data_IF_633900628821
#
_entry.id   IF_633900628821
#
_cell.length_a   1.000
_cell.length_b   1.000
_cell.length_c   1.000
_cell.angle_alpha   90.00
_cell.angle_beta   90.00
_cell.angle_gamma   90.00
#
_symmetry.space_group_name_H-M   'P 1'
#
loop_
_entity.id
_entity.type
_entity.pdbx_description
1 polymer ?
#
# COMPACT_ATOMS: atom_id res chain seq x y z
N UNK A 1 -16.88 -42.19 -60.28
CA UNK A 1 -15.41 -42.93 -59.48
C UNK A 1 -14.45 -41.16 -59.63
N UNK A 2 -14.76 -41.21 -57.86
CA UNK A 2 -13.35 -40.40 -57.33
C UNK A 2 -13.41 -38.77 -57.55
N UNK A 3 -14.59 -38.11 -56.07
CA UNK A 3 -14.54 -36.57 -55.58
C UNK A 3 -13.09 -36.57 -55.87
N UNK A 4 -12.19 -35.16 -55.70
CA UNK A 4 -11.13 -34.66 -55.51
C UNK A 4 -11.35 -33.55 -54.56
N UNK A 5 -10.64 -33.98 -53.27
CA UNK A 5 -10.72 -33.60 -52.26
C UNK A 5 -10.01 -31.80 -51.80
N UNK A 6 -11.07 -31.25 -51.31
CA UNK A 6 -10.63 -29.83 -50.63
C UNK A 6 -8.91 -29.20 -50.51
N UNK A 7 -8.82 -28.57 -51.07
CA UNK A 7 -7.75 -27.49 -50.28
C UNK A 7 -7.52 -27.09 -49.29
N UNK A 8 -6.90 -27.69 -48.32
CA UNK A 8 -6.26 -27.54 -46.60
C UNK A 8 -5.64 -25.81 -46.92
N UNK A 9 -6.79 -25.03 -46.25
CA UNK A 9 -6.24 -23.42 -46.15
C UNK A 9 -5.35 -23.58 -44.87
N UNK A 10 -4.01 -24.00 -45.28
CA UNK A 10 -3.34 -23.99 -43.83
C UNK A 10 -2.88 -22.37 -43.14
N UNK A 11 -4.14 -22.45 -42.26
CA UNK A 11 -3.65 -21.72 -40.63
C UNK A 11 -2.40 -21.14 -40.72
N UNK A 12 -1.97 -20.34 -40.71
CA UNK A 12 -0.42 -19.69 -40.55
C UNK A 12 -0.81 -19.61 -38.93
N UNK A 13 -0.74 -20.00 -38.00
CA UNK A 13 -0.57 -19.51 -36.67
C UNK A 13 0.90 -18.54 -36.90
N UNK A 14 0.46 -17.57 -36.74
CA UNK A 14 1.24 -16.31 -36.41
C UNK A 14 1.28 -16.41 -35.11
N UNK A 15 2.48 -16.96 -34.61
CA UNK A 15 3.03 -16.76 -33.17
C UNK A 15 2.93 -15.09 -32.87
N UNK A 16 1.45 -15.10 -31.95
CA UNK A 16 1.26 -13.93 -31.67
C UNK A 16 2.18 -13.90 -30.15
N UNK A 17 3.29 -13.75 -30.49
CA UNK A 17 4.55 -13.16 -29.46
C UNK A 17 3.83 -12.56 -28.34
N UNK A 18 2.98 -12.32 -27.52
CA UNK A 18 2.94 -11.95 -26.31
C UNK A 18 4.07 -11.51 -25.54
N UNK A 19 4.14 -10.07 -25.42
CA UNK A 19 4.97 -9.37 -24.93
C UNK A 19 5.23 -9.57 -23.21
N UNK A 20 6.54 -10.23 -22.84
CA UNK A 20 6.12 -10.61 -21.39
C UNK A 20 6.80 -9.91 -20.83
N UNK A 21 6.06 -8.94 -20.89
CA UNK A 21 6.64 -7.83 -19.96
C UNK A 21 5.77 -7.26 -18.20
N UNK A 22 6.20 -7.02 -17.44
CA UNK A 22 5.46 -6.77 -16.51
C UNK A 22 4.87 -5.22 -16.45
N UNK A 23 3.48 -5.29 -16.12
CA UNK A 23 2.73 -4.27 -16.43
C UNK A 23 2.64 -3.99 -14.79
N UNK A 24 2.70 -2.09 -14.08
CA UNK A 24 2.91 -1.93 -13.33
C UNK A 24 1.14 -1.45 -12.94
N UNK A 25 0.74 -1.99 -11.79
CA UNK A 25 -0.61 -2.23 -11.57
C UNK A 25 -1.38 -0.92 -10.68
N UNK A 26 -0.27 -1.09 -9.31
CA UNK A 26 -0.30 -0.09 -8.12
C UNK A 26 0.91 -0.08 -7.28
N UNK A 27 1.44 1.10 -7.39
CA UNK A 27 2.49 1.49 -6.10
C UNK A 27 1.90 1.18 -4.92
N UNK A 28 2.07 0.57 -4.23
CA UNK A 28 2.33 -0.28 -2.43
C UNK A 28 2.25 1.02 -1.57
N UNK A 29 1.60 1.99 -1.18
CA UNK A 29 2.18 2.85 -0.30
C UNK A 29 1.27 2.99 1.40
N UNK A 30 2.41 2.89 2.07
CA UNK A 30 1.68 2.43 3.57
C UNK A 30 2.03 3.33 4.56
N UNK A 31 0.76 3.67 5.44
CA UNK A 31 1.69 4.49 6.69
C UNK A 31 1.13 4.22 7.86
N UNK A 32 1.36 4.18 8.86
CA UNK A 32 0.99 3.80 10.60
C UNK A 32 -0.76 4.57 10.56
N UNK A 33 -1.08 3.87 11.16
CA UNK A 33 -2.53 3.80 11.69
C UNK A 33 -2.73 3.15 12.94
N UNK A 34 -3.69 3.61 13.19
CA UNK A 34 -4.02 3.80 15.01
C UNK A 34 -5.14 3.87 15.31
N UNK A 35 -5.92 3.55 16.24
CA UNK A 35 -7.12 3.79 17.14
C UNK A 35 -7.28 5.40 17.73
N UNK A 36 -8.36 5.98 17.35
CA UNK A 36 -8.38 7.49 18.39
C UNK A 36 -8.31 6.90 20.10
N UNK A 37 -9.11 5.71 20.32
CA UNK A 37 -8.73 5.71 21.60
C UNK A 37 -7.40 5.21 22.21
N UNK A 38 -6.29 4.74 21.65
CA UNK A 38 -5.32 4.18 21.62
C UNK A 38 -4.19 5.58 21.77
N UNK A 39 -4.29 6.96 20.86
CA UNK A 39 -4.14 7.90 20.93
C UNK A 39 -4.21 8.56 22.11
N UNK A 40 -5.53 8.86 22.51
CA UNK A 40 -6.12 9.51 23.85
C UNK A 40 -5.72 8.92 25.31
N UNK A 41 -5.06 7.80 24.95
CA UNK A 41 -4.66 6.93 26.08
C UNK A 41 -2.84 7.35 26.76
N UNK A 42 -2.47 8.38 25.57
CA UNK A 42 -1.27 8.40 25.65
C UNK A 42 -1.04 10.24 25.97
N UNK A 43 -1.55 10.27 26.96
CA UNK A 43 -1.81 11.67 27.48
C UNK A 43 -0.55 12.66 27.78
N UNK A 44 0.66 12.33 27.47
CA UNK A 44 1.42 13.37 27.65
C UNK A 44 2.37 14.36 26.35
N UNK A 45 1.35 13.70 24.96
CA UNK A 45 1.70 14.59 24.23
C UNK A 45 2.66 14.01 23.25
N UNK A 46 3.48 13.05 24.22
CA UNK A 46 4.24 12.21 23.59
C UNK A 46 3.56 11.06 22.36
N UNK A 47 2.34 11.04 22.26
CA UNK A 47 1.75 9.44 21.92
C UNK A 47 1.72 9.73 20.60
N UNK A 48 2.02 10.84 19.91
CA UNK A 48 1.81 10.74 18.49
C UNK A 48 3.20 10.40 18.08
N UNK A 49 4.16 10.31 18.35
CA UNK A 49 5.57 9.71 17.95
C UNK A 49 5.62 8.13 17.61
N UNK A 50 5.59 7.68 16.67
CA UNK A 50 6.06 5.96 16.33
C UNK A 50 6.24 5.48 17.45
N UNK A 51 7.64 5.69 18.21
CA UNK A 51 8.53 4.80 19.33
C UNK A 51 7.53 4.92 20.48
N UNK A 52 6.06 5.40 20.94
CA UNK A 52 5.71 5.52 22.00
C UNK A 52 4.41 4.76 21.42
N UNK A 53 4.04 4.64 20.07
CA UNK A 53 3.17 3.30 20.02
C UNK A 53 3.72 1.91 19.88
N UNK A 54 2.41 0.49 20.28
CA UNK A 54 2.89 -0.53 19.86
C UNK A 54 2.70 -1.30 18.50
N UNK A 55 3.99 -1.58 17.47
CA UNK A 55 3.46 -1.67 16.18
C UNK A 55 2.89 -3.09 15.93
N UNK A 56 1.98 -3.60 15.33
CA UNK A 56 1.56 -4.75 15.51
C UNK A 56 2.40 -5.01 13.89
N UNK A 57 2.76 -6.31 14.32
CA UNK A 57 3.33 -7.49 13.12
C UNK A 57 2.09 -8.22 12.46
N UNK A 58 2.81 -8.18 11.02
CA UNK A 58 1.92 -8.73 10.01
C UNK A 58 2.60 -9.82 8.59
N UNK A 59 3.76 -9.20 8.42
CA UNK A 59 4.40 -9.14 7.31
C UNK A 59 5.63 -10.44 8.19
N UNK A 60 6.03 -11.65 7.24
CA UNK A 60 7.07 -12.09 7.67
C UNK A 60 8.55 -11.12 7.95
N UNK A 61 9.10 -11.04 9.15
CA UNK A 61 10.35 -10.86 9.26
C UNK A 61 9.76 -9.06 9.64
N UNK A 62 8.86 -8.86 9.49
CA UNK A 62 8.62 -7.14 9.51
C UNK A 62 9.21 -6.68 8.15
N UNK A 63 9.33 -7.26 7.16
CA UNK A 63 9.85 -6.62 5.86
C UNK A 63 9.61 -5.08 5.64
N UNK A 64 8.25 -4.98 5.98
CA UNK A 64 7.22 -3.46 4.91
C UNK A 64 7.45 -2.65 6.74
N UNK A 65 7.85 -2.55 7.95
CA UNK A 65 8.12 -1.59 9.16
C UNK A 65 9.90 -1.72 8.73
N UNK A 66 10.44 -2.17 7.66
CA UNK A 66 12.17 -2.42 7.67
C UNK A 66 11.96 -1.19 6.72
N UNK A 67 11.29 -1.65 5.36
CA UNK A 67 11.36 -0.86 4.25
C UNK A 67 11.28 0.66 4.50
N UNK A 68 9.73 0.73 5.60
CA UNK A 68 9.03 2.02 5.75
C UNK A 68 9.89 3.09 7.04
N UNK A 69 10.68 2.59 7.87
CA UNK A 69 11.49 2.42 8.65
C UNK A 69 12.28 3.71 7.74
N UNK A 70 13.72 2.82 6.77
CA UNK A 70 14.78 2.87 6.12
C UNK A 70 14.37 4.22 5.07
N UNK A 71 13.09 4.30 4.35
CA UNK A 71 12.56 5.74 3.80
C UNK A 71 12.30 6.66 4.46
N UNK A 72 12.18 6.52 5.82
CA UNK A 72 12.28 7.71 7.06
C UNK A 72 13.57 7.78 7.76
N UNK A 73 14.59 7.45 7.74
CA UNK A 73 15.93 7.47 8.29
C UNK A 73 15.32 7.15 9.89
N UNK A 74 14.22 6.15 10.47
CA UNK A 74 13.95 6.53 11.23
C UNK A 74 14.72 4.60 11.60
N UNK A 75 15.30 4.47 12.72
CA UNK A 75 16.08 2.96 13.44
C UNK A 75 14.61 2.10 14.03
N UNK A 76 14.60 0.71 12.95
CA UNK A 76 13.52 0.02 14.11
C UNK A 76 13.79 -0.38 14.98
N UNK A 77 14.55 -0.40 15.92
CA UNK A 77 15.05 -0.37 17.36
C UNK A 77 14.50 0.32 17.98
N UNK A 78 13.99 1.60 17.35
CA UNK A 78 13.04 2.47 18.57
C UNK A 78 11.60 1.79 18.01
N UNK A 79 11.28 1.51 17.31
CA UNK A 79 9.68 0.59 16.94
C UNK A 79 9.75 -0.29 18.28
N UNK A 80 8.78 -0.20 19.04
CA UNK A 80 7.85 -1.23 20.38
C UNK A 80 7.01 -2.25 19.40
N UNK A 81 7.60 -3.35 19.06
CA UNK A 81 6.35 -4.49 18.47
C UNK A 81 5.61 -5.40 20.04
N UNK A 82 4.63 -5.18 19.52
CA UNK A 82 3.78 -6.32 20.65
C UNK A 82 3.29 -7.23 20.36
N UNK A 83 2.47 -7.46 19.19
CA UNK A 83 1.72 -8.88 18.69
C UNK A 83 1.53 -8.82 17.43
N UNK A 84 1.75 -10.42 17.30
CA UNK A 84 2.31 -10.92 15.87
C UNK A 84 0.95 -11.52 15.20
N UNK A 85 0.61 -11.29 14.17
CA UNK A 85 -0.77 -11.61 13.43
C UNK A 85 -0.31 -12.23 12.18
N UNK A 86 -1.45 -13.18 11.28
CA UNK A 86 -0.80 -13.93 10.31
C UNK A 86 -1.48 -13.18 9.12
N UNK A 87 -2.22 -12.50 9.01
CA UNK A 87 -2.58 -11.43 8.54
C UNK A 87 -3.11 -10.18 8.59
N UNK A 88 -3.07 -9.33 7.19
CA UNK A 88 -3.12 -7.89 7.71
C UNK A 88 -4.46 -7.41 8.47
N UNK A 89 -5.54 -8.28 8.21
CA UNK A 89 -7.17 -8.32 8.53
C UNK A 89 -7.30 -8.06 10.29
N UNK A 90 -6.19 -9.36 10.63
CA UNK A 90 -6.75 -9.50 12.24
C UNK A 90 -5.74 -8.45 12.24
N UNK A 91 -4.34 -8.15 12.43
CA UNK A 91 -3.70 -7.03 12.38
C UNK A 91 -4.73 -5.68 12.42
N UNK A 92 -5.13 -5.40 11.52
CA UNK A 92 -6.15 -4.24 11.38
C UNK A 92 -7.24 -4.06 12.17
N UNK A 93 -7.74 -5.56 12.75
CA UNK A 93 -9.15 -5.66 13.57
C UNK A 93 -8.07 -5.27 15.30
N UNK A 94 -7.28 -5.61 15.69
CA UNK A 94 -6.49 -6.11 16.94
C UNK A 94 -6.07 -4.43 16.68
N UNK A 95 -5.45 -3.59 15.54
CA UNK A 95 -5.30 -1.87 15.21
C UNK A 95 -6.49 -1.31 15.92
N UNK A 96 -7.90 -1.84 15.41
CA UNK A 96 -9.16 -1.36 16.00
C UNK A 96 -9.25 -0.87 17.45
N UNK A 97 -9.04 -2.36 17.80
CA UNK A 97 -9.48 -2.94 19.23
C UNK A 97 -8.26 -1.95 20.22
N UNK A 98 -7.70 -1.42 19.58
CA UNK A 98 -6.12 -0.14 20.55
C UNK A 98 -5.20 -1.47 21.39
N UNK A 99 -4.85 -2.75 20.12
CA UNK A 99 -3.82 -3.33 20.55
C UNK A 99 -2.46 -2.46 20.03
N UNK A 100 -2.31 -1.73 19.37
CA UNK A 100 -1.44 -0.95 18.77
C UNK A 100 -1.29 -0.30 17.31
N UNK A 101 -0.54 -0.08 16.89
CA UNK A 101 -0.50 0.37 15.48
C UNK A 101 -0.27 -0.47 14.49
N UNK A 102 -0.89 -0.36 12.89
CA UNK A 102 -0.81 -0.97 12.17
C UNK A 102 -0.18 -0.30 10.86
N UNK A 103 1.15 -1.02 9.84
CA UNK A 103 1.81 -0.11 8.69
C UNK A 103 0.81 -0.86 7.66
N UNK A 104 -0.18 -0.23 7.28
CA UNK A 104 -1.36 0.24 6.08
C UNK A 104 -1.40 0.31 5.08
N UNK A 105 -1.69 0.36 3.70
CA UNK A 105 -2.05 1.16 2.77
C UNK A 105 -3.29 1.70 2.64
N UNK A 106 -3.51 2.96 2.56
CA UNK A 106 -4.79 3.54 2.52
C UNK A 106 -5.91 2.34 1.55
N UNK A 107 -5.89 1.50 1.12
CA UNK A 107 -7.04 1.11 0.17
C UNK A 107 -7.86 0.16 1.27
N UNK A 108 -6.65 -0.28 2.30
CA UNK A 108 -7.47 -1.86 3.31
C UNK A 108 -7.54 -1.17 4.75
N UNK A 109 -7.71 0.05 4.53
CA UNK A 109 -7.79 1.16 5.81
C UNK A 109 -8.96 1.82 5.09
N UNK A 110 -9.26 2.58 3.89
CA UNK A 110 -10.66 3.72 4.05
C UNK A 110 -11.81 3.42 4.87
N UNK A 111 -12.47 1.92 4.91
CA UNK A 111 -13.39 1.89 5.49
C UNK A 111 -13.56 2.35 7.07
N UNK A 112 -12.37 2.08 7.98
CA UNK A 112 -12.25 2.19 9.33
C UNK A 112 -11.81 3.35 9.33
N UNK A 113 -10.86 4.52 8.43
CA UNK A 113 -10.92 5.88 8.18
C UNK A 113 -12.09 6.21 8.16
N UNK A 114 -12.55 5.90 7.23
CA UNK A 114 -14.16 6.93 7.54
C UNK A 114 -15.02 6.56 8.41
N UNK A 115 -15.00 5.47 8.87
CA UNK A 115 -16.03 5.65 9.86
C UNK A 115 -15.59 6.03 11.93
N UNK A 116 -13.99 6.63 11.26
CA UNK A 116 -13.13 6.81 12.53
C UNK A 116 -13.25 6.14 13.84
N UNK A 117 -13.31 4.71 12.81
CA UNK A 117 -12.92 3.80 13.63
C UNK A 117 -11.09 3.59 13.97
N UNK A 118 -10.40 4.49 12.85
CA UNK A 118 -8.97 4.46 12.81
C UNK A 118 -8.74 5.99 12.30
N UNK A 119 -7.42 6.10 12.82
CA UNK A 119 -7.13 7.57 12.13
C UNK A 119 -5.14 7.75 11.50
N UNK A 120 -4.85 7.95 10.71
CA UNK A 120 -3.42 8.01 10.56
C UNK A 120 -2.90 8.49 11.44
N UNK A 121 -1.45 8.21 11.56
CA UNK A 121 -0.77 8.36 12.59
C UNK A 121 -0.58 10.20 12.06
N UNK A 122 -0.56 11.14 12.87
CA UNK A 122 -0.01 12.32 12.63
C UNK A 122 1.65 12.45 12.32
N UNK A 123 1.65 13.27 11.23
CA UNK A 123 3.59 13.35 11.63
C UNK A 123 3.99 12.64 9.82
N UNK A 124 3.34 11.28 9.64
CA UNK A 124 4.10 10.51 8.64
C UNK A 124 2.97 10.52 7.05
N UNK A 125 3.44 10.92 6.57
CA UNK A 125 2.99 10.75 4.78
C UNK A 125 3.06 9.27 4.78
N UNK A 126 2.13 8.65 3.57
CA UNK A 126 2.24 7.21 3.26
C UNK A 126 3.95 6.88 2.23
N UNK A 127 4.41 5.95 2.44
CA UNK A 127 6.01 5.64 2.32
C UNK A 127 5.49 4.29 1.25
N UNK A 128 5.92 4.59 -0.18
CA UNK A 128 5.99 3.49 -1.06
C UNK A 128 6.92 2.72 -0.64
N UNK A 129 6.49 1.13 -0.17
CA UNK A 129 7.14 0.43 0.11
C UNK A 129 7.33 -1.07 -0.65
N UNK A 130 6.45 -0.99 -2.13
CA UNK A 130 6.00 -1.80 -3.12
C UNK A 130 5.08 -1.65 -4.25
N UNK A 131 4.87 -2.33 -4.97
CA UNK A 131 4.65 -2.64 -6.11
C UNK A 131 3.56 -3.70 -6.37
N UNK A 132 2.83 -3.78 -6.86
CA UNK A 132 1.72 -5.05 -7.83
C UNK A 132 1.89 -4.42 -9.11
N UNK A 133 2.28 -5.61 -9.44
CA UNK A 133 2.51 -6.33 -11.33
C UNK A 133 2.08 -7.09 -11.83
N UNK A 134 1.35 -6.83 -13.10
CA UNK A 134 1.19 -8.37 -13.55
C UNK A 134 1.79 -8.67 -14.57
N UNK A 135 1.62 -9.56 -15.45
CA UNK A 135 1.80 -9.84 -16.55
C UNK A 135 0.94 -10.63 -17.34
N UNK A 136 0.35 -9.98 -18.37
CA UNK A 136 -0.40 -10.37 -19.65
C UNK A 136 0.12 -11.78 -20.31
N UNK A 137 -0.06 -12.79 -20.55
CA UNK A 137 0.39 -13.86 -21.28
C UNK A 137 -0.59 -14.09 -22.44
N UNK A 138 -1.62 -13.17 -22.93
CA UNK A 138 -2.17 -13.93 -24.04
C UNK A 138 -2.84 -11.98 -24.54
N UNK A 139 -3.14 -12.21 -25.73
CA UNK A 139 -3.55 -11.18 -26.80
C UNK A 139 -5.05 -11.53 -27.13
N UNK A 140 -5.77 -12.52 -26.34
CA UNK A 140 -7.01 -12.38 -26.53
C UNK A 140 -7.47 -11.51 -26.34
N UNK A 141 -8.80 -11.01 -26.63
CA UNK A 141 -9.79 -9.78 -26.81
C UNK A 141 -10.12 -9.59 -25.61
N UNK A 142 -10.23 -10.84 -24.97
CA UNK A 142 -10.89 -11.06 -23.11
C UNK A 142 -10.09 -10.77 -22.27
N UNK A 143 -8.64 -11.18 -22.35
CA UNK A 143 -7.73 -10.69 -21.50
C UNK A 143 -7.26 -9.24 -21.49
N UNK A 144 -7.37 -8.67 -22.80
CA UNK A 144 -7.18 -7.35 -22.88
C UNK A 144 -8.42 -6.25 -22.12
N UNK A 145 -9.98 -6.90 -22.55
CA UNK A 145 -10.64 -6.31 -21.57
C UNK A 145 -10.50 -6.56 -20.02
N UNK A 146 -9.82 -7.44 -19.42
CA UNK A 146 -10.08 -7.80 -18.13
C UNK A 146 -8.73 -6.76 -17.76
N UNK A 147 -7.94 -6.97 -18.48
CA UNK A 147 -6.68 -6.29 -17.73
C UNK A 147 -7.23 -4.28 -18.52
N UNK A 148 -7.88 -4.02 -18.92
CA UNK A 148 -8.34 -2.80 -19.31
C UNK A 148 -9.38 -2.26 -18.30
N UNK A 149 -10.08 -3.73 -17.42
CA UNK A 149 -10.99 -3.38 -16.54
C UNK A 149 -10.36 -3.10 -15.13
N UNK A 150 -8.85 -4.07 -14.85
CA UNK A 150 -8.20 -4.32 -13.26
C UNK A 150 -7.41 -2.69 -13.51
N UNK A 151 -7.11 -1.98 -14.38
CA UNK A 151 -6.41 -0.74 -14.65
C UNK A 151 -7.81 0.09 -14.43
N UNK A 152 -8.85 0.24 -14.57
CA UNK A 152 -9.77 1.20 -14.09
C UNK A 152 -10.27 1.18 -12.82
N UNK A 153 -10.73 -0.41 -12.46
CA UNK A 153 -10.61 -0.40 -11.22
C UNK A 153 -9.90 0.00 -9.87
N UNK A 154 -8.53 -0.02 -10.65
CA UNK A 154 -7.29 0.74 -9.46
C UNK A 154 -7.21 2.10 -9.75
N UNK A 155 -7.62 2.81 -10.58
CA UNK A 155 -7.56 3.98 -10.94
C UNK A 155 -8.93 4.56 -9.55
N UNK A 156 -9.78 3.92 -9.41
CA UNK A 156 -11.04 4.26 -8.87
C UNK A 156 -11.05 4.12 -7.62
N UNK A 157 -10.15 2.94 -7.05
CA UNK A 157 -10.07 2.75 -5.71
C UNK A 157 -8.91 4.26 -5.33
N UNK A 158 -8.06 4.17 -5.84
CA UNK A 158 -6.74 5.22 -5.79
C UNK A 158 -7.48 6.52 -5.98
N UNK A 159 -8.30 7.24 -6.08
CA UNK A 159 -9.64 8.47 -6.39
C UNK A 159 -10.17 8.56 -5.16
N UNK A 160 -10.98 7.48 -4.73
CA UNK A 160 -11.71 7.03 -3.19
C UNK A 160 -11.29 7.21 -1.96
N UNK A 161 -9.67 6.63 -2.31
CA UNK A 161 -8.51 6.61 -0.91
C UNK A 161 -8.26 8.38 -1.01
N UNK A 162 -7.75 8.94 -1.93
CA UNK A 162 -7.25 9.89 -1.79
C UNK A 162 -8.44 11.21 -1.67
N UNK A 163 -9.32 11.07 -2.06
CA UNK A 163 -11.02 11.89 -1.76
C UNK A 163 -11.11 12.01 0.14
N UNK A 164 -10.56 10.24 0.88
CA UNK A 164 -10.64 10.16 2.22
C UNK A 164 -9.30 10.77 3.06
N UNK A 165 -8.60 11.00 2.31
CA UNK A 165 -7.68 11.55 2.75
C UNK A 165 -7.41 12.86 2.87
N UNK A 166 -7.85 13.60 2.27
CA UNK A 166 -7.85 15.33 1.98
C UNK A 166 -9.48 15.70 2.83
N UNK A 167 -10.62 14.56 3.17
CA UNK A 167 -11.39 15.26 3.74
C UNK A 167 -11.00 14.64 5.30
N UNK A 168 -10.21 13.67 5.63
CA UNK A 168 -9.86 13.98 6.93
C UNK A 168 -8.65 15.28 7.49
N UNK A 169 -7.61 15.49 6.54
CA UNK A 169 -7.01 16.83 6.73
C UNK A 169 -8.01 18.30 6.63
N UNK A 170 -9.24 18.45 6.39
CA UNK A 170 -10.40 19.27 6.45
C UNK A 170 -10.46 19.28 7.61
N UNK A 171 -10.91 18.55 8.18
CA UNK A 171 -11.33 17.76 9.54
C UNK A 171 -10.07 18.85 10.82
N UNK A 172 -9.17 18.17 10.15
CA UNK A 172 -7.85 17.96 11.06
C UNK A 172 -7.46 19.55 11.41
N UNK A 173 -7.85 20.23 10.83
CA UNK A 173 -7.65 22.09 10.63
C UNK A 173 -8.04 22.83 11.88
N UNK A 174 -9.34 22.20 12.78
CA UNK A 174 -10.00 22.91 13.55
C UNK A 174 -9.28 22.61 14.94
N UNK A 175 -7.92 22.47 15.08
CA UNK A 175 -7.51 22.14 16.92
C UNK A 175 -6.22 22.13 16.52
N UNK A 176 -5.47 24.00 17.29
CA UNK A 176 -4.35 24.40 17.56
C UNK A 176 -3.11 23.93 16.97
N UNK A 177 -2.59 25.15 16.46
CA UNK A 177 -1.92 24.96 15.78
C UNK A 177 -0.48 24.54 17.00
N UNK A 178 -0.02 23.58 16.47
CA UNK A 178 1.16 23.05 17.66
C UNK A 178 2.44 22.64 16.43
N UNK A 179 3.56 24.17 16.42
CA UNK A 179 4.70 23.55 15.32
C UNK A 179 5.07 22.72 15.74
N UNK A 180 5.56 21.36 15.82
CA UNK A 180 6.27 20.21 15.83
C UNK A 180 7.37 20.49 14.35
N UNK A 181 8.46 21.08 15.08
CA UNK A 181 9.85 21.49 14.47
C UNK A 181 9.87 19.66 13.76
N UNK A 182 9.69 19.23 12.66
CA UNK A 182 10.38 18.08 11.56
C UNK A 182 11.56 18.85 11.05
N UNK A 183 12.50 18.78 11.08
CA UNK A 183 13.85 19.46 10.34
C UNK A 183 13.67 18.47 9.22
N UNK A 184 13.99 19.81 8.02
CA UNK A 184 14.08 19.78 6.63
C UNK A 184 14.97 19.14 5.92
N UNK A 185 15.33 18.06 6.14
CA UNK A 185 16.36 17.99 5.34
C UNK A 185 16.09 17.68 3.87
N UNK A 186 17.20 18.48 2.93
CA UNK A 186 17.69 19.22 1.70
C UNK A 186 17.43 17.61 0.73
N UNK A 187 16.43 18.07 -0.26
CA UNK A 187 16.00 17.00 -1.58
C UNK A 187 17.42 16.73 -2.16
N UNK A 188 18.07 16.28 -1.77
CA UNK A 188 18.86 15.77 -3.15
C UNK A 188 18.87 14.56 -4.17
N UNK A 189 18.60 14.45 -4.83
CA UNK A 189 18.78 13.60 -6.31
C UNK A 189 18.47 12.28 -5.68
N UNK A 190 17.12 11.50 -5.99
CA UNK A 190 16.47 10.19 -5.83
C UNK A 190 17.25 9.48 -7.51
N UNK A 191 18.57 9.19 -7.28
CA UNK A 191 18.60 8.32 -8.69
C UNK A 191 17.88 6.56 -8.16
N UNK A 192 16.89 6.25 -9.34
CA UNK A 192 16.33 5.23 -9.29
C UNK A 192 17.36 3.86 -9.09
N UNK A 193 17.45 3.02 -8.25
CA UNK A 193 18.67 1.96 -8.22
C UNK A 193 17.70 0.78 -8.22
N UNK A 194 17.34 -0.12 -9.16
CA UNK A 194 17.14 -1.66 -8.83
C UNK A 194 16.60 -2.40 -7.85
N UNK A 195 15.01 -1.97 -7.44
CA UNK A 195 14.53 -3.17 -7.05
C UNK A 195 14.53 -4.33 -8.05
N UNK A 196 16.20 -5.34 -8.49
CA UNK A 196 15.85 -6.66 -8.91
C UNK A 196 16.68 -7.32 -7.99
N UNK A 197 15.84 -7.82 -7.23
CA UNK A 197 15.96 -9.19 -6.38
C UNK A 197 15.70 -9.03 -5.10
N UNK A 198 14.00 -9.43 -4.99
CA UNK A 198 13.38 -10.14 -3.96
C UNK A 198 12.26 -11.04 -4.82
N UNK A 199 12.86 -12.40 -5.07
CA UNK A 199 11.82 -13.43 -6.11
C UNK A 199 11.08 -13.53 -4.47
N UNK A 200 9.75 -13.76 -4.91
CA UNK A 200 8.79 -14.42 -3.69
C UNK A 200 7.28 -13.82 -4.72
#
# INVERSE_FOLDING_TARGET
MIRGISARRTRSFATLSCNIYWELLKRDSSRPVVSPNLLAKSSDGRGKAVQYLPALQCAAGNWDWKLWCEALDISLAELSFAHEFDTDDAALHACVAGLGMVLAPPILTAREIRSGALVALPGYEPVEIGAYRYQRRSEARVVRQFCSWLDAKTQRLNQDCRATADGARSLGGLCGAAKSGVPQHDRHGFASRKADNLLW
#
